data_IF_294887733236
#
_entry.id   IF_294887733236
#
_cell.length_a   1.000
_cell.length_b   1.000
_cell.length_c   1.000
_cell.angle_alpha   90.00
_cell.angle_beta   90.00
_cell.angle_gamma   90.00
#
_symmetry.space_group_name_H-M   'P 1'
#
loop_
_entity.id
_entity.type
_entity.pdbx_description
1 polymer ?
#
# COMPACT_ATOMS: atom_id res chain seq x y z
N UNK A 1 -9.10 16.17 8.33
CA UNK A 1 -7.92 16.65 8.42
C UNK A 1 -6.57 16.38 9.06
N UNK A 2 -5.86 16.03 9.10
CA UNK A 2 -4.60 15.28 10.29
C UNK A 2 -3.85 16.74 10.15
N UNK A 3 -2.91 16.72 11.44
CA UNK A 3 -1.98 17.59 11.60
C UNK A 3 -0.44 17.11 11.66
N UNK A 4 -0.42 16.07 10.49
CA UNK A 4 0.74 15.68 10.61
C UNK A 4 1.58 16.45 9.43
N UNK A 5 2.95 16.94 10.12
CA UNK A 5 4.01 18.10 9.89
C UNK A 5 5.37 17.28 9.57
N UNK A 6 6.45 18.25 9.19
CA UNK A 6 7.65 17.17 8.71
C UNK A 6 7.77 17.31 7.74
N UNK A 7 8.97 16.52 6.96
CA UNK A 7 9.39 15.79 6.03
C UNK A 7 8.61 14.67 5.54
N UNK A 8 8.44 14.06 4.06
CA UNK A 8 8.52 13.04 3.91
C UNK A 8 9.47 12.41 4.29
N UNK A 9 9.64 11.23 4.84
CA UNK A 9 10.94 10.30 5.46
C UNK A 9 11.41 9.17 4.17
N UNK A 10 12.79 8.93 3.89
CA UNK A 10 13.18 8.43 2.82
C UNK A 10 13.17 6.99 3.05
N UNK A 11 12.53 6.52 3.90
CA UNK A 11 12.67 4.61 4.20
C UNK A 11 11.09 4.74 3.59
N UNK A 12 10.51 5.58 2.66
CA UNK A 12 9.18 5.48 2.04
C UNK A 12 9.32 3.59 1.36
N UNK A 13 10.56 3.47 0.64
CA UNK A 13 10.73 2.31 -0.13
C UNK A 13 10.90 1.16 0.90
N UNK A 14 10.39 1.53 2.29
CA UNK A 14 10.48 -0.11 3.40
C UNK A 14 8.62 -0.46 3.43
N UNK A 15 7.96 0.27 2.96
CA UNK A 15 6.77 -0.16 2.42
C UNK A 15 6.53 -1.11 1.26
N UNK A 16 7.07 -2.57 2.01
CA UNK A 16 7.87 -3.39 0.69
C UNK A 16 6.56 -4.13 0.05
N UNK A 17 5.14 -4.61 0.32
CA UNK A 17 4.09 -4.78 -0.69
C UNK A 17 3.92 -3.11 -1.62
N UNK A 18 4.10 -1.95 -1.02
CA UNK A 18 4.17 -0.99 -2.44
C UNK A 18 5.67 -1.15 -3.22
N UNK A 19 6.66 -1.55 -2.76
CA UNK A 19 7.78 -1.88 -3.31
C UNK A 19 8.04 -2.87 -4.69
N UNK A 20 6.88 -3.72 -4.11
CA UNK A 20 7.33 -4.96 -4.67
C UNK A 20 5.93 -4.58 -6.28
N UNK A 21 6.15 -5.24 -7.34
CA UNK A 21 5.33 -4.74 -8.36
C UNK A 21 4.29 -5.50 -8.59
N UNK A 22 3.55 -5.46 -7.45
CA UNK A 22 1.81 -6.42 -7.04
C UNK A 22 1.62 -6.75 -8.76
N UNK A 23 0.82 -8.48 -8.28
CA UNK A 23 0.00 -9.05 -9.04
C UNK A 23 -1.68 -8.27 -9.92
N UNK A 24 -1.23 -8.18 -10.85
CA UNK A 24 -3.03 -7.37 -11.03
C UNK A 24 -3.88 -7.99 -10.57
N UNK A 25 -4.03 -9.63 -10.09
CA UNK A 25 -5.27 -10.09 -9.18
C UNK A 25 -6.01 -9.40 -8.15
N UNK A 26 -7.02 -9.43 -8.63
CA UNK A 26 -7.60 -8.47 -7.10
C UNK A 26 -7.96 -9.03 -5.92
N UNK A 27 -7.86 -10.50 -6.05
CA UNK A 27 -7.91 -11.39 -5.14
C UNK A 27 -6.46 -11.62 -4.73
N UNK A 28 -5.83 -11.66 -3.14
CA UNK A 28 -4.93 -12.04 -2.54
C UNK A 28 -5.26 -13.25 -2.40
N UNK A 29 -4.14 -14.62 -3.35
CA UNK A 29 -4.76 -15.89 -2.73
C UNK A 29 -3.42 -16.88 -2.11
N UNK A 30 -3.78 -16.86 -0.67
CA UNK A 30 -2.64 -18.13 -0.32
C UNK A 30 -3.00 -19.22 -0.12
N UNK A 31 -1.82 -20.41 -0.42
CA UNK A 31 -2.07 -21.73 -0.28
C UNK A 31 -1.55 -22.19 0.90
N UNK A 32 -1.82 -22.78 1.59
CA UNK A 32 -1.43 -23.69 2.76
C UNK A 32 -1.70 -25.19 2.84
N UNK A 33 -0.80 -25.64 2.82
CA UNK A 33 -0.27 -27.13 2.98
C UNK A 33 -1.00 -27.97 3.83
N UNK A 34 -1.91 -28.79 4.56
CA UNK A 34 -2.23 -29.14 5.88
C UNK A 34 -1.40 -30.76 5.32
N UNK A 35 -0.78 -31.14 6.43
CA UNK A 35 -0.60 -32.80 6.61
C UNK A 35 -2.06 -33.72 7.10
N UNK A 36 -2.71 -33.95 6.58
CA UNK A 36 -3.63 -34.92 7.22
C UNK A 36 -3.35 -36.15 7.55
N UNK A 37 -2.49 -37.02 6.84
CA UNK A 37 -1.97 -38.19 7.61
C UNK A 37 0.15 -38.36 6.50
N UNK A 38 -0.02 -39.46 6.96
CA UNK A 38 1.30 -39.74 6.87
C UNK A 38 2.04 -40.12 4.86
N UNK A 39 0.23 -40.09 3.91
CA UNK A 39 0.65 -40.14 2.88
C UNK A 39 -0.15 -38.91 1.92
N UNK A 40 -1.07 -38.28 2.73
CA UNK A 40 -1.63 -37.39 2.16
C UNK A 40 -1.59 -36.20 2.96
N UNK A 41 -1.29 -35.01 1.83
CA UNK A 41 -1.09 -33.71 1.82
C UNK A 41 -2.76 -33.12 0.86
N UNK A 42 -2.76 -32.39 1.45
CA UNK A 42 -4.43 -31.37 1.14
C UNK A 42 -3.88 -29.95 1.12
N UNK A 43 -4.15 -29.13 0.22
CA UNK A 43 -3.81 -27.52 -0.32
C UNK A 43 -5.22 -27.14 -0.08
N UNK A 44 -5.30 -26.32 0.51
CA UNK A 44 -6.28 -25.37 1.02
C UNK A 44 -6.25 -24.01 0.58
N UNK A 45 -7.06 -23.01 -0.18
CA UNK A 45 -7.04 -21.69 -0.81
C UNK A 45 -7.45 -21.00 0.50
N UNK A 46 -7.01 -20.19 0.99
CA UNK A 46 -7.43 -18.82 1.57
C UNK A 46 -7.25 -17.43 1.05
N UNK A 47 -8.53 -16.98 0.71
CA UNK A 47 -8.13 -15.80 0.65
C UNK A 47 -8.46 -14.27 1.07
N UNK A 48 -7.37 -13.21 1.05
CA UNK A 48 -7.38 -12.10 2.31
C UNK A 48 -8.94 -11.33 2.36
N UNK A 49 -9.26 -11.15 3.49
CA UNK A 49 -10.03 -10.25 4.65
C UNK A 49 -9.75 -9.47 5.13
N UNK A 50 -10.04 -8.34 4.66
CA UNK A 50 -9.77 -7.19 6.27
C UNK A 50 -11.10 -6.24 6.28
N UNK A 51 -11.24 -6.51 8.03
CA UNK A 51 -12.37 -6.15 8.58
C UNK A 51 -12.32 -4.81 9.27
N UNK A 52 -12.43 -3.46 9.25
CA UNK A 52 -11.98 -2.31 9.76
C UNK A 52 -12.89 -1.06 10.00
N UNK A 53 -13.01 -0.53 11.00
CA UNK A 53 -14.08 0.37 11.11
C UNK A 53 -13.58 1.82 10.89
N UNK A 54 -14.34 2.37 9.86
CA UNK A 54 -14.20 3.56 9.39
C UNK A 54 -15.41 5.32 9.72
N UNK A 55 -14.91 5.56 11.13
CA UNK A 55 -16.14 6.67 11.27
C UNK A 55 -17.23 6.33 11.50
N UNK A 56 -17.15 4.63 12.77
CA UNK A 56 -17.96 4.07 12.87
C UNK A 56 -19.20 2.90 12.16
N UNK A 57 -18.54 3.36 10.57
CA UNK A 57 -19.08 2.19 9.89
C UNK A 57 -17.94 0.93 9.81
N UNK A 58 -18.76 -0.34 9.70
CA UNK A 58 -17.76 -1.55 9.77
C UNK A 58 -17.39 -2.06 7.70
N UNK A 59 -16.41 -1.46 7.10
CA UNK A 59 -16.23 -2.21 5.93
C UNK A 59 -15.04 -3.17 5.78
N UNK A 60 -15.89 -4.07 5.06
CA UNK A 60 -14.91 -5.72 4.60
C UNK A 60 -13.83 -5.50 3.60
N UNK A 61 -13.06 -5.34 3.35
CA UNK A 61 -12.16 -5.45 1.77
C UNK A 61 -11.64 -6.74 2.17
N UNK A 62 -12.04 -7.65 1.15
CA UNK A 62 -12.16 -8.43 0.14
C UNK A 62 -11.32 -8.93 -0.77
N UNK A 63 -11.68 -9.17 -2.06
CA UNK A 63 -10.93 -9.17 -3.48
C UNK A 63 -10.89 -8.05 -4.08
N UNK A 64 -10.84 -6.49 -2.81
CA UNK A 64 -10.37 -5.19 -3.30
C UNK A 64 -9.15 -5.25 -2.46
N UNK A 65 -8.75 -5.98 -1.39
CA UNK A 65 -7.39 -5.27 -0.58
C UNK A 65 -5.82 -5.87 -1.40
N UNK A 66 -6.37 -6.38 -2.39
CA UNK A 66 -4.95 -6.23 -3.50
C UNK A 66 -5.05 -5.56 -4.09
N UNK A 67 -6.03 -4.49 -4.41
CA UNK A 67 -5.71 -3.38 -4.73
C UNK A 67 -5.65 -1.91 -4.47
N UNK A 68 -5.85 -1.80 -2.44
CA UNK A 68 -5.38 -1.06 -1.77
C UNK A 68 -3.83 -0.79 -1.83
N UNK A 69 -3.58 0.07 -2.88
CA UNK A 69 -1.85 0.38 -3.20
C UNK A 69 -1.93 2.05 -3.53
N UNK A 70 -2.68 2.59 -2.28
CA UNK A 70 -3.02 4.30 -2.62
C UNK A 70 -2.13 4.87 -1.07
N UNK A 71 -1.40 5.82 -1.08
CA UNK A 71 -1.12 6.50 -0.07
C UNK A 71 -1.46 7.94 -0.40
N UNK A 72 -2.56 8.23 0.23
CA UNK A 72 -3.35 9.71 0.82
C UNK A 72 -2.72 10.26 2.10
N UNK A 73 -1.86 11.25 1.77
CA UNK A 73 -1.04 12.32 2.71
C UNK A 73 -2.12 13.69 2.34
N UNK A 74 -2.75 13.53 1.96
CA UNK A 74 -3.51 14.75 1.55
C UNK A 74 -4.12 15.89 2.72
N UNK A 75 -3.98 17.24 2.81
CA UNK A 75 -4.76 17.82 4.17
C UNK A 75 -3.70 18.06 5.18
N UNK A 76 -2.43 18.10 4.89
CA UNK A 76 -1.90 18.06 6.41
C UNK A 76 -0.51 19.04 6.17
N UNK A 77 0.37 18.92 6.84
CA UNK A 77 1.38 19.98 7.31
C UNK A 77 2.20 19.43 6.32
N UNK A 78 2.87 18.84 6.16
CA UNK A 78 4.31 18.05 5.14
C UNK A 78 4.69 19.39 4.54
N UNK A 79 6.19 19.50 4.79
CA UNK A 79 7.08 20.21 4.22
C UNK A 79 8.48 19.49 3.80
N UNK A 80 9.26 20.59 2.91
CA UNK A 80 10.32 19.89 2.22
C UNK A 80 10.15 18.90 0.87
N UNK A 81 10.69 18.60 0.34
CA UNK A 81 10.84 17.23 -0.78
C UNK A 81 10.65 15.97 -0.92
N UNK A 82 9.53 16.14 -2.00
CA UNK A 82 9.25 14.75 -2.09
C UNK A 82 10.42 13.62 -2.62
N UNK A 83 11.12 12.56 -1.40
CA UNK A 83 12.11 11.60 -1.57
C UNK A 83 12.01 11.02 -2.94
N UNK A 84 12.63 10.85 -3.73
CA UNK A 84 13.18 10.20 -4.65
C UNK A 84 13.28 8.42 -4.42
N UNK A 85 13.30 8.09 -3.11
CA UNK A 85 12.49 6.44 -2.68
C UNK A 85 11.36 6.47 -2.89
N UNK A 86 10.01 7.38 -3.61
CA UNK A 86 8.96 6.95 -3.81
C UNK A 86 8.92 6.84 -4.91
N UNK A 87 10.00 6.75 -5.59
CA UNK A 87 9.69 5.97 -7.27
C UNK A 87 10.04 4.37 -7.08
N UNK A 88 10.53 3.69 -6.14
CA UNK A 88 10.72 2.53 -5.84
C UNK A 88 9.20 2.02 -5.56
N UNK A 89 8.37 2.64 -5.35
CA UNK A 89 7.18 2.06 -4.67
C UNK A 89 6.08 1.77 -5.96
N UNK A 90 7.16 0.48 -6.93
CA UNK A 90 6.42 0.44 -8.17
C UNK A 90 5.14 0.01 -8.32
N UNK A 91 4.66 -0.66 -7.05
CA UNK A 91 3.07 -1.04 -6.82
C UNK A 91 2.00 -0.22 -6.46
N UNK A 92 2.69 1.30 -6.38
CA UNK A 92 1.61 2.13 -5.89
C UNK A 92 0.90 2.64 -7.06
N UNK A 93 -0.65 2.55 -7.08
CA UNK A 93 -1.26 2.71 -7.90
C UNK A 93 -2.16 4.37 -7.89
N UNK A 94 -2.11 4.90 -6.70
CA UNK A 94 -2.47 6.30 -6.15
C UNK A 94 -1.58 6.87 -5.40
N UNK A 95 -1.15 8.02 -5.43
CA UNK A 95 -0.34 9.03 -4.11
C UNK A 95 -1.21 10.33 -4.08
N UNK A 96 -1.80 10.82 -3.11
CA UNK A 96 -2.40 11.95 -2.67
C UNK A 96 -1.55 12.69 -1.93
N UNK A 97 -0.90 13.86 -2.52
CA UNK A 97 -0.18 14.85 -1.48
C UNK A 97 -0.99 16.38 -0.98
N UNK A 98 -2.03 16.56 -2.12
CA UNK A 98 -2.98 17.84 -2.57
C UNK A 98 -2.83 18.33 -1.18
N UNK A 99 -2.79 19.42 -0.59
CA UNK A 99 -2.98 20.42 0.44
C UNK A 99 -1.87 20.52 1.70
N UNK A 100 -0.90 19.99 1.04
CA UNK A 100 0.56 20.00 1.93
C UNK A 100 1.53 21.21 1.47
N UNK A 101 2.44 21.67 2.30
CA UNK A 101 3.78 22.51 2.18
C UNK A 101 4.91 21.82 1.47
N UNK A 102 4.63 21.34 0.73
CA UNK A 102 5.86 20.49 -0.11
C UNK A 102 6.36 21.71 -1.02
N UNK A 103 8.01 21.23 -0.87
CA UNK A 103 9.03 22.29 -1.97
C UNK A 103 9.73 21.35 -2.50
N UNK A 104 10.72 21.84 -3.46
CA UNK A 104 11.72 21.22 -4.63
C UNK A 104 11.14 20.80 -5.50
N UNK A 105 11.45 20.20 -6.19
CA UNK A 105 11.24 19.37 -7.58
C UNK A 105 10.87 17.97 -7.35
N UNK A 106 9.46 17.75 -8.72
CA UNK A 106 8.97 16.70 -9.25
C UNK A 106 10.86 16.09 -9.49
N UNK A 107 11.02 14.88 -8.88
CA UNK A 107 11.86 14.11 -9.42
C UNK A 107 11.76 13.25 -10.90
N UNK A 108 12.57 13.74 -11.77
CA UNK A 108 12.59 13.16 -13.04
C UNK A 108 12.14 11.46 -13.17
N UNK A 109 12.47 10.65 -12.09
CA UNK A 109 12.16 8.96 -12.39
C UNK A 109 10.73 8.84 -11.64
N UNK A 110 9.91 9.83 -11.46
CA UNK A 110 8.52 9.90 -11.23
C UNK A 110 7.52 9.34 -11.79
N UNK A 111 8.35 9.01 -13.25
CA UNK A 111 6.95 7.99 -14.77
C UNK A 111 7.54 6.77 -14.48
N UNK A 112 8.45 6.49 -13.49
CA UNK A 112 8.92 4.67 -13.40
C UNK A 112 8.06 4.23 -12.02
N UNK A 113 6.93 5.10 -11.53
CA UNK A 113 5.85 4.75 -10.42
C UNK A 113 4.42 3.96 -10.89
#
# INVERSE_FOLDING_TARGET
MNNISGSIPKCFNNLTTLAQKGNSNLTSTHTYSIRTDKYNICDMIYEDDATFMWKGRMLSYKSTLGLVKRIDLSSNKLTGEIPSEITHLVGLISLNLLGNQLTGQITSEIGNL
#
